data_IF_823415013047
#
_entry.id   IF_823415013047
#
_cell.length_a   1.000
_cell.length_b   1.000
_cell.length_c   1.000
_cell.angle_alpha   90.00
_cell.angle_beta   90.00
_cell.angle_gamma   90.00
#
_symmetry.space_group_name_H-M   'P 1'
#
loop_
_entity.id
_entity.type
_entity.pdbx_description
1 polymer ?
#
# COMPACT_ATOMS: atom_id res chain seq x y z
N UNK A 1 -11.96 -11.53 19.66
CA UNK A 1 -10.65 -11.26 20.06
C UNK A 1 -10.12 -10.18 19.09
N UNK A 2 -9.44 -9.26 19.28
CA UNK A 2 -8.69 -8.45 18.54
C UNK A 2 -7.37 -9.14 17.86
N UNK A 3 -7.60 -9.51 16.46
CA UNK A 3 -6.16 -9.56 15.59
C UNK A 3 -5.28 -8.12 16.07
N UNK A 4 -4.57 -8.95 16.54
CA UNK A 4 -3.43 -7.57 16.91
C UNK A 4 -2.65 -7.39 15.16
N UNK A 5 -3.55 -7.26 14.54
CA UNK A 5 -2.90 -7.28 13.08
C UNK A 5 -1.72 -5.80 13.19
N UNK A 6 -0.61 -6.12 13.19
CA UNK A 6 0.45 -5.43 12.91
C UNK A 6 1.29 -4.92 11.48
N UNK A 7 1.08 -3.90 11.21
CA UNK A 7 2.40 -3.92 10.03
C UNK A 7 3.56 -3.68 10.25
N UNK A 8 3.95 -4.74 9.33
CA UNK A 8 5.63 -4.56 9.52
C UNK A 8 6.11 -3.69 8.20
N UNK A 9 7.08 -2.58 8.29
CA UNK A 9 7.11 -1.66 7.61
C UNK A 9 9.11 -1.60 6.96
N UNK A 10 9.26 -1.97 6.30
CA UNK A 10 10.65 -1.55 6.08
C UNK A 10 10.72 -0.45 4.90
N UNK A 11 11.73 0.14 5.70
CA UNK A 11 11.79 2.16 5.12
C UNK A 11 13.24 2.30 4.91
N UNK A 12 13.71 3.06 3.87
CA UNK A 12 14.94 3.65 3.40
C UNK A 12 15.28 5.25 4.74
N UNK A 13 16.60 5.60 4.54
CA UNK A 13 16.85 7.05 5.07
C UNK A 13 16.18 7.86 4.12
N UNK A 14 15.89 7.59 2.78
CA UNK A 14 15.17 8.46 1.08
C UNK A 14 14.14 8.90 1.38
N UNK A 15 13.63 9.99 0.93
CA UNK A 15 12.78 10.77 0.52
C UNK A 15 12.22 10.61 -0.36
N UNK A 16 11.37 10.46 -1.35
CA UNK A 16 11.24 10.73 -2.99
C UNK A 16 12.01 10.50 -3.75
N UNK A 17 12.84 9.48 -3.54
CA UNK A 17 14.11 9.00 -4.49
C UNK A 17 13.69 7.49 -5.53
N UNK A 18 12.89 7.83 -6.30
CA UNK A 18 12.46 6.47 -6.99
C UNK A 18 13.32 6.07 -7.68
N UNK A 19 14.81 5.98 -7.78
CA UNK A 19 15.88 4.84 -7.83
C UNK A 19 16.30 4.31 -6.77
N UNK A 20 16.05 4.27 -5.25
CA UNK A 20 16.37 3.82 -4.20
C UNK A 20 15.75 2.39 -4.38
N UNK A 21 16.85 2.11 -4.15
CA UNK A 21 16.40 0.12 -3.98
C UNK A 21 16.77 -1.01 -2.52
N UNK A 22 17.10 0.19 -1.53
CA UNK A 22 17.62 0.01 -0.08
C UNK A 22 16.79 0.50 0.69
N UNK A 23 16.26 -0.78 1.61
CA UNK A 23 15.27 -0.44 2.91
C UNK A 23 15.85 -1.03 4.22
N UNK A 24 16.60 -0.33 4.62
CA UNK A 24 17.33 -0.80 5.31
C UNK A 24 16.96 -0.80 6.83
N UNK A 25 15.99 -0.28 7.38
CA UNK A 25 15.24 -0.15 8.79
C UNK A 25 14.47 -0.69 8.40
N UNK A 26 13.33 -1.28 9.91
CA UNK A 26 12.15 -1.83 9.59
C UNK A 26 11.61 -1.19 11.41
N UNK A 27 10.09 -0.85 10.89
CA UNK A 27 9.44 -0.83 11.94
C UNK A 27 8.02 -1.71 11.77
N UNK A 28 7.37 -1.63 13.36
CA UNK A 28 6.16 -2.60 13.41
C UNK A 28 5.77 -2.12 14.74
N UNK A 29 4.13 -1.50 13.73
CA UNK A 29 3.01 -0.92 14.91
C UNK A 29 1.69 -1.31 14.26
N UNK A 30 0.81 -1.51 15.06
CA UNK A 30 -0.69 -1.06 14.62
C UNK A 30 -1.01 -0.14 15.14
N UNK A 31 -0.29 1.21 14.78
CA UNK A 31 -0.64 2.23 15.59
C UNK A 31 -0.60 2.98 14.24
N UNK A 32 -1.66 3.66 13.58
CA UNK A 32 -1.84 4.68 12.58
C UNK A 32 -1.18 5.55 12.45
N UNK A 33 -0.65 6.49 13.91
CA UNK A 33 0.43 8.23 13.94
C UNK A 33 1.81 6.84 14.17
N UNK A 34 2.09 5.91 14.66
CA UNK A 34 3.31 5.62 14.74
C UNK A 34 3.87 5.54 13.40
N UNK A 35 3.11 4.64 12.24
CA UNK A 35 3.46 4.27 10.97
C UNK A 35 3.65 5.34 10.56
N UNK A 36 2.88 6.48 10.45
CA UNK A 36 3.05 7.57 9.65
C UNK A 36 4.40 8.11 9.47
N UNK A 37 5.05 7.89 10.72
CA UNK A 37 6.56 8.11 10.56
C UNK A 37 7.42 7.59 9.60
N UNK A 38 6.82 6.22 9.59
CA UNK A 38 7.79 5.33 8.52
C UNK A 38 7.27 5.28 6.96
N UNK A 39 6.16 6.15 7.07
CA UNK A 39 5.53 6.17 5.66
C UNK A 39 6.19 7.41 4.99
N UNK A 40 6.77 8.51 5.90
CA UNK A 40 7.40 9.53 5.31
C UNK A 40 8.77 9.32 4.73
N UNK A 41 9.13 7.87 4.54
CA UNK A 41 10.03 7.48 3.92
C UNK A 41 10.04 6.66 2.81
N UNK A 42 10.94 6.94 1.90
CA UNK A 42 10.47 5.38 0.56
C UNK A 42 10.73 3.73 1.53
N UNK A 43 9.57 3.56 1.07
CA UNK A 43 9.22 2.12 2.05
C UNK A 43 8.30 1.20 1.37
N UNK A 44 8.57 0.03 2.10
CA UNK A 44 7.89 -1.15 1.11
C UNK A 44 7.55 -2.17 2.49
N UNK A 45 6.44 -3.02 2.03
CA UNK A 45 6.06 -3.95 3.13
C UNK A 45 6.71 -5.46 2.78
N UNK A 46 7.33 -5.29 1.76
CA UNK A 46 8.12 -6.79 1.52
C UNK A 46 9.30 -6.40 2.33
N UNK A 47 9.98 -7.89 2.86
CA UNK A 47 11.34 -7.68 3.62
C UNK A 47 12.36 -8.54 1.72
N UNK A 48 13.38 -8.00 2.12
CA UNK A 48 14.33 -8.54 0.73
C UNK A 48 15.05 -8.75 1.44
N UNK A 49 15.96 -9.61 1.13
CA UNK A 49 17.64 -10.36 1.59
C UNK A 49 18.46 -8.81 1.22
N UNK A 50 19.90 -9.10 2.48
CA UNK A 50 20.51 -7.74 2.29
C UNK A 50 19.78 -5.96 2.25
N UNK A 51 18.71 -6.30 2.37
CA UNK A 51 17.66 -5.11 2.16
C UNK A 51 17.35 -4.44 0.95
N UNK A 52 18.21 -4.83 0.29
CA UNK A 52 17.73 -4.69 -1.43
C UNK A 52 16.85 -5.50 -2.27
N UNK A 53 15.73 -4.66 -3.03
CA UNK A 53 14.60 -4.64 -3.66
C UNK A 53 14.58 -5.00 -5.07
N UNK A 54 14.76 -6.48 -4.90
CA UNK A 54 14.81 -7.47 -6.25
C UNK A 54 14.06 -8.74 -5.95
N UNK A 55 13.16 -8.89 -7.07
CA UNK A 55 12.88 -10.35 -7.20
C UNK A 55 13.03 -11.55 -6.52
N UNK A 56 14.23 -11.73 -6.83
CA UNK A 56 14.90 -12.65 -6.69
C UNK A 56 15.27 -13.10 -4.67
N UNK A 57 15.44 -11.75 -4.08
CA UNK A 57 15.68 -11.41 -2.79
C UNK A 57 14.03 -11.58 -2.04
N UNK A 58 13.25 -11.85 -2.41
CA UNK A 58 11.63 -11.84 -1.63
C UNK A 58 12.33 -12.87 -0.55
N UNK A 59 11.57 -12.24 0.92
CA UNK A 59 12.37 -13.14 1.78
C UNK A 59 10.47 -13.32 2.21
N UNK A 60 10.08 -12.51 2.69
CA UNK A 60 8.58 -12.71 3.00
C UNK A 60 7.63 -11.09 3.17
N UNK A 61 6.32 -11.25 3.03
CA UNK A 61 5.12 -10.30 2.84
C UNK A 61 4.10 -10.53 3.67
N UNK A 62 3.44 -9.72 4.72
CA UNK A 62 2.15 -10.08 5.46
C UNK A 62 1.49 -8.79 4.99
N UNK A 63 1.48 -8.03 4.25
CA UNK A 63 0.70 -7.14 4.12
C UNK A 63 0.54 -6.90 2.35
N UNK A 64 -0.52 -6.64 2.13
CA UNK A 64 -0.78 -6.27 0.71
C UNK A 64 -1.18 -5.40 0.46
N UNK A 65 -1.06 -4.30 -0.43
CA UNK A 65 -1.18 -3.01 -0.81
C UNK A 65 -2.11 -2.76 -2.13
N UNK A 66 -3.19 -1.79 -1.68
CA UNK A 66 -3.60 -1.44 -3.31
C UNK A 66 -3.71 0.34 -3.28
N UNK A 67 -2.88 0.53 -4.72
CA UNK A 67 -2.64 1.97 -5.01
C UNK A 67 -3.96 2.63 -5.95
N UNK A 68 -4.13 3.71 -5.26
CA UNK A 68 -5.60 4.40 -6.09
C UNK A 68 -5.50 5.80 -6.24
N UNK A 69 -4.79 5.89 -7.50
CA UNK A 69 -4.56 7.16 -7.94
C UNK A 69 -6.15 8.13 -8.90
N UNK A 70 -6.93 7.37 -9.25
CA UNK A 70 -7.91 7.74 -9.54
C UNK A 70 -7.39 8.32 -10.94
N UNK A 71 -6.66 7.68 -11.72
CA UNK A 71 -6.16 7.87 -13.20
C UNK A 71 -7.28 7.77 -14.32
N UNK A 72 -8.49 6.67 -13.33
CA UNK A 72 -8.91 6.15 -14.64
C UNK A 72 -10.05 7.60 -15.74
N UNK A 73 -10.17 8.13 -14.75
CA UNK A 73 -11.34 9.60 -14.94
C UNK A 73 -10.98 10.66 -14.32
N UNK A 74 -10.63 11.88 -15.40
CA UNK A 74 -11.08 12.79 -15.10
C UNK A 74 -12.49 13.79 -14.37
N UNK A 75 -13.24 13.34 -14.58
CA UNK A 75 -14.67 13.97 -14.01
C UNK A 75 -14.58 13.46 -12.39
N UNK A 76 -14.85 14.05 -11.36
CA UNK A 76 -14.37 14.22 -10.25
C UNK A 76 -15.54 13.41 -9.77
N UNK A 77 -16.74 13.06 -9.94
CA UNK A 77 -18.04 11.90 -9.70
C UNK A 77 -17.32 10.53 -10.16
N UNK A 78 -16.24 10.01 -10.51
CA UNK A 78 -15.62 8.68 -11.22
C UNK A 78 -14.86 8.87 -10.07
N UNK A 79 -14.33 9.17 -9.01
CA UNK A 79 -13.13 9.55 -8.43
C UNK A 79 -13.75 8.52 -6.91
N UNK A 80 -12.54 8.06 -6.32
CA UNK A 80 -13.01 7.15 -4.94
C UNK A 80 -11.76 7.91 -4.18
N UNK A 81 -12.53 8.26 -2.78
CA UNK A 81 -11.78 8.50 -1.78
C UNK A 81 -11.94 7.48 -0.63
N UNK A 82 -10.84 7.53 0.37
CA UNK A 82 -10.46 7.15 1.33
C UNK A 82 -11.09 6.27 1.84
N UNK A 83 -11.97 7.60 2.83
CA UNK A 83 -13.58 7.09 3.37
C UNK A 83 -14.26 6.04 2.75
N UNK A 84 -14.13 5.88 1.30
CA UNK A 84 -14.86 4.93 0.56
C UNK A 84 -14.36 3.24 0.86
N UNK A 85 -13.20 3.06 0.88
CA UNK A 85 -12.54 1.65 1.49
C UNK A 85 -13.33 1.21 2.68
N UNK A 86 -12.74 2.23 3.61
CA UNK A 86 -13.77 2.14 4.93
C UNK A 86 -15.10 1.33 4.67
N UNK A 87 -15.93 1.88 3.75
CA UNK A 87 -16.99 1.49 3.38
C UNK A 87 -17.24 0.13 3.08
N UNK A 88 -16.74 -0.63 2.34
CA UNK A 88 -16.36 -1.27 1.44
C UNK A 88 -15.95 -2.61 2.30
N UNK A 89 -15.07 -2.50 3.39
CA UNK A 89 -14.71 -3.91 3.78
C UNK A 89 -15.03 -3.10 5.46
N UNK A 90 -16.48 -2.96 5.92
CA UNK A 90 -16.73 -3.13 7.24
C UNK A 90 -15.71 -3.87 7.93
N UNK A 91 -15.37 -5.28 7.75
CA UNK A 91 -15.46 -6.03 8.55
C UNK A 91 -13.43 -6.55 8.88
N UNK A 92 -13.59 -6.08 7.72
CA UNK A 92 -11.61 -6.03 7.71
C UNK A 92 -10.36 -4.94 7.83
N UNK A 93 -9.93 -5.22 9.01
CA UNK A 93 -8.30 -4.19 9.57
C UNK A 93 -7.41 -3.45 8.09
N UNK A 94 -7.84 -2.46 7.85
CA UNK A 94 -7.02 -1.88 6.79
C UNK A 94 -7.19 -0.61 7.06
N UNK A 95 -5.48 -0.30 6.93
CA UNK A 95 -5.18 0.73 7.26
C UNK A 95 -4.90 1.91 5.38
N UNK A 96 -5.41 3.08 5.78
CA UNK A 96 -5.39 4.17 4.21
C UNK A 96 -4.70 5.11 4.50
N UNK A 97 -3.66 5.53 3.82
CA UNK A 97 -2.94 6.54 3.85
C UNK A 97 -2.81 7.19 2.71
N UNK A 98 -2.75 8.64 2.55
CA UNK A 98 -2.82 9.38 1.38
C UNK A 98 -0.78 9.12 0.71
N UNK A 99 -1.01 9.02 -1.03
CA UNK A 99 0.73 9.19 -1.19
C UNK A 99 1.41 10.96 -1.40
N UNK A 100 2.53 10.79 -1.29
CA UNK A 100 2.76 11.82 -1.77
C UNK A 100 2.08 12.90 -2.94
N UNK A 101 1.62 12.22 -3.96
CA UNK A 101 0.77 13.65 -4.80
C UNK A 101 -0.83 13.18 -4.69
N UNK A 102 -1.07 13.22 -3.14
CA UNK A 102 -2.46 13.11 -3.07
C UNK A 102 -2.96 14.47 -2.98
N UNK A 103 -3.95 15.27 -3.63
CA UNK A 103 -4.35 16.41 -4.25
C UNK A 103 -3.71 17.23 -5.01
N UNK A 104 -2.28 16.68 -5.76
CA UNK A 104 -1.32 17.47 -5.83
C UNK A 104 -1.59 17.04 -8.14
N UNK A 105 -1.15 18.22 -8.60
CA UNK A 105 -1.34 17.86 -10.37
C UNK A 105 0.09 16.88 -10.54
N UNK A 106 0.01 15.62 -11.10
CA UNK A 106 1.05 14.62 -11.60
C UNK A 106 0.70 14.57 -13.30
N UNK A 107 1.60 14.16 -13.97
CA UNK A 107 1.92 14.24 -15.29
C UNK A 107 0.61 14.46 -16.18
N UNK A 108 0.31 15.81 -16.47
CA UNK A 108 -0.62 16.61 -16.93
C UNK A 108 -2.25 16.15 -16.64
N UNK A 109 -2.11 15.89 -15.42
CA UNK A 109 -3.72 15.04 -14.74
C UNK A 109 -3.60 15.95 -13.75
N UNK A 110 -5.08 16.79 -13.28
CA UNK A 110 -5.64 17.70 -12.31
C UNK A 110 -5.42 16.85 -10.44
N UNK A 111 -4.97 18.02 -10.18
CA UNK A 111 -4.71 18.07 -8.61
C UNK A 111 -6.16 16.46 -8.23
N UNK A 112 -5.94 15.31 -7.35
CA UNK A 112 -7.13 14.30 -7.54
C UNK A 112 -6.94 13.50 -6.37
N UNK A 113 -7.47 12.91 -5.38
CA UNK A 113 -6.83 11.92 -4.53
C UNK A 113 -6.63 11.13 -4.95
N UNK A 114 -5.20 10.49 -4.11
CA UNK A 114 -4.18 9.67 -4.29
C UNK A 114 -3.61 8.95 -3.20
N UNK A 115 -4.02 7.47 -2.59
CA UNK A 115 -3.84 7.08 -1.75
C UNK A 115 -3.35 5.61 -1.93
N UNK A 116 -3.19 4.79 -0.82
CA UNK A 116 -2.42 3.29 -0.27
C UNK A 116 -3.60 2.94 0.49
N UNK A 117 -4.02 1.87 0.42
CA UNK A 117 -4.93 0.93 1.31
C UNK A 117 -4.39 -0.12 1.72
N UNK A 118 -3.68 -0.03 3.14
CA UNK A 118 -2.69 -1.65 3.22
C UNK A 118 -3.45 -2.75 4.00
N UNK A 119 -3.87 -4.28 3.59
CA UNK A 119 -4.15 -5.13 4.40
C UNK A 119 -3.41 -6.10 5.29
N UNK A 120 -3.79 -6.09 6.10
CA UNK A 120 -2.90 -7.29 6.61
C UNK A 120 -3.42 -8.46 6.14
N UNK A 121 -2.40 -9.57 6.05
CA UNK A 121 -2.67 -10.33 5.30
C UNK A 121 -1.95 -12.30 6.13
N UNK A 122 -2.00 -13.60 6.03
CA UNK A 122 -1.04 -13.89 6.58
C UNK A 122 0.26 -14.02 5.91
N UNK A 123 1.28 -14.40 6.26
CA UNK A 123 2.69 -14.41 5.71
C UNK A 123 3.23 -15.20 4.63
N UNK A 124 3.16 -14.39 3.46
CA UNK A 124 3.63 -15.13 2.36
C UNK A 124 5.35 -15.45 2.37
N UNK A 125 5.84 -16.21 2.26
CA UNK A 125 7.40 -16.79 2.14
C UNK A 125 7.66 -17.10 0.49
N UNK A 126 7.01 -16.84 0.09
CA UNK A 126 7.17 -17.61 -1.60
C UNK A 126 6.86 -16.25 -2.85
N UNK A 127 7.92 -15.80 -3.08
CA UNK A 127 7.02 -14.55 -4.09
C UNK A 127 6.43 -14.70 -5.01
N UNK A 128 6.04 -15.92 -5.41
CA UNK A 128 5.40 -16.40 -6.65
C UNK A 128 3.87 -16.44 -6.20
N UNK A 129 3.54 -16.79 -4.75
CA UNK A 129 2.41 -17.34 -4.04
C UNK A 129 1.54 -15.10 -3.75
N UNK A 130 3.22 -14.83 -3.34
CA UNK A 130 2.59 -13.28 -2.54
C UNK A 130 2.08 -12.90 -4.11
N UNK A 131 2.62 -12.37 -5.08
CA UNK A 131 2.31 -12.21 -6.52
C UNK A 131 0.92 -12.57 -6.84
N UNK A 132 0.67 -13.77 -7.29
CA UNK A 132 -0.47 -14.45 -7.65
C UNK A 132 -1.65 -13.76 -6.36
N UNK A 133 -1.59 -13.92 -5.12
CA UNK A 133 -2.77 -13.36 -4.27
C UNK A 133 -2.98 -11.82 -4.63
N UNK A 134 -1.85 -11.17 -4.45
CA UNK A 134 -1.94 -10.08 -4.79
C UNK A 134 -2.56 -9.46 -6.41
N UNK A 135 -2.27 -10.08 -7.20
CA UNK A 135 -2.94 -10.13 -8.76
C UNK A 135 -4.56 -9.87 -8.24
N UNK A 136 -4.75 -11.35 -7.80
CA UNK A 136 -6.17 -11.80 -7.34
C UNK A 136 -6.98 -10.89 -6.66
N UNK A 137 -6.13 -10.10 -5.46
CA UNK A 137 -6.73 -9.13 -4.87
C UNK A 137 -6.87 -8.05 -5.16
N UNK A 138 -6.25 -7.54 -5.98
CA UNK A 138 -6.17 -6.32 -7.26
C UNK A 138 -7.64 -6.19 -8.07
N UNK A 139 -8.02 -7.60 -8.76
CA UNK A 139 -8.96 -7.32 -9.59
C UNK A 139 -10.44 -7.67 -8.81
N UNK A 140 -10.30 -8.66 -7.80
CA UNK A 140 -11.68 -8.30 -6.70
C UNK A 140 -11.82 -6.92 -6.09
N UNK A 141 -10.85 -6.51 -6.31
CA UNK A 141 -10.96 -4.77 -5.49
C UNK A 141 -12.00 -3.86 -6.72
N UNK A 142 -11.06 -4.09 -8.12
CA UNK A 142 -11.44 -3.50 -8.97
C UNK A 142 -12.80 -3.80 -9.30
N UNK A 143 -13.45 -4.82 -9.31
CA UNK A 143 -14.82 -5.79 -9.55
C UNK A 143 -15.27 -4.65 -8.19
N UNK A 144 -15.19 -4.90 -7.23
CA UNK A 144 -16.49 -4.61 -6.08
C UNK A 144 -16.29 -2.38 -6.55
N UNK A 145 -15.40 -2.17 -7.32
CA UNK A 145 -15.50 -0.28 -7.52
C UNK A 145 -16.13 -0.50 -8.82
N UNK A 146 -15.91 -1.12 -9.61
CA UNK A 146 -16.92 -1.32 -10.88
C UNK A 146 -18.43 -1.17 -10.44
N UNK A 147 -19.01 -2.12 -9.78
CA UNK A 147 -20.08 -2.48 -9.11
C UNK A 147 -21.26 -1.72 -8.32
N UNK A 148 -20.33 -0.54 -7.90
CA UNK A 148 -20.73 0.33 -6.93
C UNK A 148 -20.71 1.84 -7.54
#
# INVERSE_FOLDING_TARGET
MGNNDSYVVYYSNCRNNDKNCYYRNAGESNSAEELKKFFSYDHTFIQFKNNYRKTDNFVCANVVTLDCDNDHSDDEKDWIYPEYIASIFPDVSCLVYTSRNHMKQKGGKSPRPRFHAAFPVHTFVSAEEYSEFTERFKRHFRFLMIML
#
